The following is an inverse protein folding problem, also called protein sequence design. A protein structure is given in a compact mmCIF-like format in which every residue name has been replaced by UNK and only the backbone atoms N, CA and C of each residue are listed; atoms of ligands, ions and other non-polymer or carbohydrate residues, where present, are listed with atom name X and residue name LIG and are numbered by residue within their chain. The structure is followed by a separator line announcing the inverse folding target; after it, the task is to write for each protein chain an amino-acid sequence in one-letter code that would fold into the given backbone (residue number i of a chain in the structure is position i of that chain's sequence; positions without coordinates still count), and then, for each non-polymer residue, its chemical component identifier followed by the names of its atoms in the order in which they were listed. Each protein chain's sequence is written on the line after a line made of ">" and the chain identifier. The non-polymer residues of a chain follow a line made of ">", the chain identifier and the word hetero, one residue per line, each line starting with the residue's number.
data_IF_869559301182
#
_entry.id   IF_869559301182
#
_cell.length_a   1.000
_cell.length_b   1.000
_cell.length_c   1.000
_cell.angle_alpha   90.00
_cell.angle_beta   90.00
_cell.angle_gamma   90.00
#
_symmetry.space_group_name_H-M   'P 1'
#
loop_
_entity.id
_entity.type
_entity.pdbx_description
1 polymer ?
#
# COMPACT_ATOMS: atom_id res chain seq x y z
N UNK A 1 6.28 -14.48 -15.12
CA UNK A 1 6.58 -13.38 -14.96
C UNK A 1 5.74 -12.35 -13.50
N UNK A 2 6.33 -11.96 -12.44
CA UNK A 2 5.86 -11.57 -11.29
C UNK A 2 4.39 -10.51 -11.98
N UNK A 3 3.67 -10.96 -10.88
CA UNK A 3 2.76 -10.00 -11.04
C UNK A 3 2.70 -8.48 -10.64
N UNK A 4 2.11 -7.34 -11.41
CA UNK A 4 2.30 -6.11 -11.05
C UNK A 4 0.51 -5.99 -10.39
N UNK A 5 1.16 -6.09 -8.98
CA UNK A 5 -0.04 -5.95 -8.12
C UNK A 5 0.30 -4.92 -6.99
N UNK A 6 -0.54 -4.19 -6.86
CA UNK A 6 -0.01 -2.81 -5.70
C UNK A 6 -1.17 -2.30 -4.81
N UNK A 7 -1.20 -2.77 -3.44
CA UNK A 7 -2.50 -2.03 -2.83
C UNK A 7 -3.34 -0.79 -2.83
N UNK A 8 -4.02 -0.34 -2.31
CA UNK A 8 -4.23 1.24 -2.61
C UNK A 8 -3.40 1.83 -2.10
N UNK A 9 -2.84 1.36 -0.73
CA UNK A 9 -1.61 2.39 -0.01
C UNK A 9 -0.62 2.52 -0.01
N UNK A 10 -0.06 1.56 -1.41
CA UNK A 10 1.06 1.38 -1.36
C UNK A 10 2.14 0.58 -1.86
N UNK A 11 1.56 -0.52 -1.12
CA UNK A 11 2.11 -2.05 -0.98
C UNK A 11 2.50 -2.97 -2.05
N UNK A 12 3.11 -3.21 -2.48
CA UNK A 12 3.69 -4.47 -3.96
C UNK A 12 3.61 -5.94 -2.60
N UNK A 13 2.08 -6.28 -3.54
CA UNK A 13 1.53 -7.34 -2.77
C UNK A 13 2.08 -8.37 -4.09
N UNK A 14 2.49 -7.99 -5.00
CA UNK A 14 2.81 -9.30 -5.94
C UNK A 14 4.21 -10.13 -5.32
N UNK A 15 4.96 -9.05 -4.07
CA UNK A 15 6.42 -9.49 -3.52
C UNK A 15 5.91 -10.40 -1.77
N UNK A 16 4.54 -9.74 -1.44
CA UNK A 16 3.57 -10.09 0.16
C UNK A 16 3.74 -11.30 -0.20
N UNK A 17 4.18 -11.90 1.29
CA UNK A 17 4.35 -13.01 1.68
C UNK A 17 3.00 -13.53 1.77
N UNK A 18 2.22 -12.92 2.63
CA UNK A 18 1.18 -13.17 3.18
C UNK A 18 0.00 -13.26 1.67
N UNK A 19 0.17 -12.40 1.10
CA UNK A 19 -0.56 -12.18 -0.64
C UNK A 19 -0.29 -13.53 -1.30
N UNK A 20 1.02 -14.03 -1.19
CA UNK A 20 1.63 -14.79 -1.82
C UNK A 20 1.45 -16.06 -1.72
N UNK A 21 1.07 -16.43 -0.16
CA UNK A 21 0.42 -17.52 0.64
C UNK A 21 2.08 -18.09 1.36
N UNK A 22 2.93 -17.39 1.19
CA UNK A 22 4.02 -18.30 1.81
C UNK A 22 4.23 -17.56 3.15
N UNK A 23 3.36 -16.73 3.58
CA UNK A 23 3.19 -16.69 5.37
C UNK A 23 1.45 -16.98 5.69
N UNK A 24 1.45 -17.42 6.84
CA UNK A 24 -0.22 -17.57 7.36
C UNK A 24 -0.22 -16.33 8.32
N UNK A 25 -1.72 -16.44 8.10
CA UNK A 25 -2.77 -16.51 7.72
C UNK A 25 -2.68 -15.61 6.09
N UNK A 26 -3.07 -16.51 5.03
CA UNK A 26 -3.16 -15.95 3.82
C UNK A 26 -3.90 -14.63 3.68
N UNK A 27 -3.57 -14.05 2.48
CA UNK A 27 -4.00 -12.96 1.99
C UNK A 27 -4.77 -12.40 1.20
N UNK A 28 -6.04 -12.89 1.06
CA UNK A 28 -6.44 -12.56 -0.08
C UNK A 28 -6.63 -11.18 -1.04
N UNK A 29 -6.20 -10.17 -0.10
CA UNK A 29 -6.11 -8.92 -0.74
C UNK A 29 -6.96 -7.35 -0.70
N UNK A 30 -6.26 -6.03 -0.35
CA UNK A 30 -7.72 -5.53 -0.06
C UNK A 30 -8.50 -5.15 -0.65
N UNK A 31 -9.02 -5.71 -1.93
CA UNK A 31 -10.33 -5.34 -2.73
C UNK A 31 -10.82 -6.49 -2.55
N UNK A 32 -10.89 -7.85 -2.22
CA UNK A 32 -11.40 -9.08 -2.60
C UNK A 32 -11.83 -9.08 -0.92
N UNK A 33 -11.37 -8.41 0.08
CA UNK A 33 -11.77 -8.15 1.35
C UNK A 33 -12.48 -7.52 1.53
N UNK A 34 -12.49 -6.21 0.28
CA UNK A 34 -13.02 -5.26 0.65
C UNK A 34 -12.84 -4.07 1.99
N UNK A 35 -11.68 -4.09 2.27
CA UNK A 35 -11.12 -3.46 3.43
C UNK A 35 -11.14 -4.08 4.86
N UNK A 36 -11.48 -4.93 4.90
CA UNK A 36 -11.42 -6.19 6.23
C UNK A 36 -10.86 -7.12 6.34
N UNK A 37 -9.01 -6.67 6.72
CA UNK A 37 -8.29 -7.84 7.32
C UNK A 37 -8.69 -8.40 8.19
N UNK A 38 -7.68 -9.42 8.64
CA UNK A 38 -8.10 -10.38 10.13
C UNK A 38 -7.76 -9.77 11.40
N UNK A 39 -7.31 -8.34 11.13
CA UNK A 39 -7.06 -7.28 12.46
C UNK A 39 -8.60 -5.81 12.18
N UNK A 40 -8.81 -6.31 11.35
CA UNK A 40 -9.85 -5.23 11.56
C UNK A 40 -10.17 -4.89 10.03
N UNK A 41 -11.16 -3.02 10.49
CA UNK A 41 -11.58 -2.80 9.05
C UNK A 41 -10.17 -1.60 8.96
N UNK A 42 -9.98 -1.50 7.48
CA UNK A 42 -9.02 -0.55 6.72
C UNK A 42 -9.29 0.88 6.58
N UNK A 43 -8.79 1.77 7.21
CA UNK A 43 -9.70 3.20 6.96
C UNK A 43 -9.01 3.69 5.68
N UNK A 44 -7.74 3.24 5.27
CA UNK A 44 -7.49 3.78 4.02
C UNK A 44 -8.04 3.11 2.81
N UNK A 45 -8.22 1.93 2.44
CA UNK A 45 -9.83 1.57 1.89
C UNK A 45 -10.76 2.39 1.83
N UNK A 46 -11.97 2.42 2.64
CA UNK A 46 -12.79 3.05 3.17
C UNK A 46 -12.64 4.33 2.38
N UNK A 47 -11.59 5.13 2.89
CA UNK A 47 -11.11 6.55 2.28
C UNK A 47 -11.33 6.90 0.99
N UNK A 48 -9.84 5.55 0.41
CA UNK A 48 -9.90 5.78 -1.34
C UNK A 48 -10.85 5.21 -1.74
N UNK A 49 -12.12 4.43 -1.30
CA UNK A 49 -13.21 3.39 -1.93
C UNK A 49 -14.67 5.19 -2.16
N UNK A 50 -14.44 5.42 -0.89
CA UNK A 50 -15.44 6.78 -0.79
C UNK A 50 -15.26 8.36 -1.97
N UNK A 51 -13.86 8.18 -1.46
CA UNK A 51 -13.28 9.15 -2.50
C UNK A 51 -13.13 8.56 -3.97
N UNK A 52 -13.18 7.57 -4.83
CA UNK A 52 -13.26 7.00 -5.58
C UNK A 52 -12.34 7.30 -6.34
N UNK A 53 -11.33 6.71 -5.71
CA UNK A 53 -10.09 7.14 -6.05
C UNK A 53 -8.79 5.90 -5.80
N UNK A 54 -8.35 5.18 -6.82
CA UNK A 54 -7.90 3.66 -7.43
C UNK A 54 -6.93 3.71 -6.25
N UNK A 55 -5.89 4.43 -6.00
CA UNK A 55 -4.80 4.40 -4.91
C UNK A 55 -5.05 5.75 -4.31
N UNK A 56 -4.43 5.77 -3.36
CA UNK A 56 -3.92 7.13 -2.51
C UNK A 56 -3.38 8.26 -2.82
N UNK A 57 -2.39 7.72 -4.25
CA UNK A 57 -1.71 8.93 -5.23
C UNK A 57 -2.93 9.48 -5.98
N UNK A 58 -3.79 9.17 -6.25
CA UNK A 58 -4.84 9.23 -7.67
C UNK A 58 -5.90 10.66 -6.62
N UNK A 59 -5.97 10.32 -5.14
CA UNK A 59 -6.87 11.05 -4.91
C UNK A 59 -6.23 12.93 -5.05
N UNK A 60 -7.52 13.59 -4.72
CA UNK A 60 -6.90 15.44 -5.16
C UNK A 60 -6.44 15.65 -3.70
N UNK A 61 -6.65 15.23 -2.62
CA UNK A 61 -5.90 16.10 -1.65
C UNK A 61 -4.31 14.82 -1.24
N UNK A 62 -4.52 14.01 -2.43
CA UNK A 62 -2.95 13.54 -1.87
C UNK A 62 -1.75 14.66 -1.83
N UNK A 63 -0.48 14.82 -0.64
CA UNK A 63 -0.46 13.52 -0.01
C UNK A 63 -1.26 14.45 1.46
N UNK A 64 -2.72 13.32 2.06
CA UNK A 64 -3.62 13.77 3.09
C UNK A 64 -2.54 13.80 4.42
N UNK A 65 -3.22 14.14 5.43
CA UNK A 65 -2.65 13.55 7.24
C UNK A 65 -3.31 12.55 7.15
N UNK A 66 -4.66 12.13 7.23
CA UNK A 66 -4.84 10.62 7.38
C UNK A 66 -4.18 9.42 6.72
N UNK A 67 -3.41 9.60 5.03
CA UNK A 67 -2.29 8.40 4.92
C UNK A 67 -1.29 8.43 5.49
N UNK A 68 -0.10 9.75 5.97
CA UNK A 68 0.62 10.23 6.22
C UNK A 68 0.73 9.11 8.05
N UNK A 69 -0.24 9.69 8.53
CA UNK A 69 -0.13 9.28 9.81
C UNK A 69 -0.79 7.73 10.34
N UNK A 70 -1.09 6.77 9.02
CA UNK A 70 -1.18 5.72 8.84
C UNK A 70 -0.26 4.86 9.09
N UNK A 71 0.16 4.57 10.42
CA UNK A 71 1.42 3.47 10.86
C UNK A 71 0.77 3.00 12.00
N UNK A 72 1.87 1.87 12.49
CA UNK A 72 1.25 1.05 13.95
C UNK A 72 2.31 2.11 14.97
N UNK A 73 2.03 3.13 15.75
CA UNK A 73 2.26 4.08 16.57
C UNK A 73 2.97 2.98 17.54
N UNK A 74 3.42 1.78 17.92
CA UNK A 74 4.47 0.90 18.59
C UNK A 74 5.38 0.12 17.75
N UNK A 75 5.08 0.49 16.06
CA UNK A 75 6.42 0.43 15.01
C UNK A 75 7.57 1.48 15.10
N UNK A 76 8.56 1.92 16.00
CA UNK A 76 9.62 2.75 15.74
C UNK A 76 9.79 3.15 14.26
N UNK A 77 9.87 2.15 13.23
CA UNK A 77 9.98 2.61 11.85
C UNK A 77 8.46 3.12 11.06
N UNK A 78 7.20 2.52 11.82
CA UNK A 78 5.97 2.88 11.65
C UNK A 78 6.02 4.47 10.49
N UNK A 79 5.94 5.29 10.99
CA UNK A 79 6.28 6.78 10.71
C UNK A 79 7.44 6.53 9.41
N UNK A 80 8.65 6.25 9.50
CA UNK A 80 9.50 6.10 8.28
C UNK A 80 8.82 5.37 7.08
N UNK A 81 8.06 4.21 7.32
CA UNK A 81 7.35 3.65 6.64
C UNK A 81 6.16 4.03 5.92
N UNK A 82 5.65 4.81 6.54
CA UNK A 82 4.24 5.89 6.18
C UNK A 82 4.81 6.96 4.98
N UNK A 83 6.03 7.70 5.56
CA UNK A 83 6.75 8.70 4.43
C UNK A 83 7.34 8.13 3.15
N UNK A 84 8.16 7.28 3.02
CA UNK A 84 8.20 6.01 2.24
C UNK A 84 7.10 5.83 1.45
N UNK A 85 5.69 5.25 1.89
CA UNK A 85 4.95 4.98 1.40
C UNK A 85 4.26 6.49 0.72
N UNK A 86 4.84 7.18 0.77
CA UNK A 86 3.97 8.57 0.17
C UNK A 86 4.45 8.80 -0.78
N UNK A 87 5.88 8.91 -0.97
CA UNK A 87 6.86 8.94 -1.96
C UNK A 87 6.69 7.53 -2.81
N UNK A 88 6.63 6.63 -2.79
CA UNK A 88 5.68 5.73 -3.47
C UNK A 88 4.73 5.90 -4.37
N UNK A 89 3.58 6.47 -3.93
CA UNK A 89 2.11 6.37 -4.09
C UNK A 89 2.45 8.08 -5.31
N UNK A 90 3.01 8.96 -4.70
CA UNK A 90 3.43 10.02 -5.42
C UNK A 90 4.00 9.68 -7.01
N UNK A 91 4.99 8.85 -6.67
CA UNK A 91 5.62 8.09 -7.55
C UNK A 91 4.71 7.80 -9.11
N UNK A 92 3.97 6.63 -8.50
CA UNK A 92 2.59 5.99 -8.73
C UNK A 92 1.79 6.69 -9.18
N UNK A 93 1.46 7.79 -8.65
CA UNK A 93 0.47 8.58 -9.35
C UNK A 93 1.04 9.03 -10.94
N UNK A 94 2.11 9.49 -10.96
CA UNK A 94 3.25 9.73 -11.89
C UNK A 94 3.36 8.63 -13.20
N UNK A 95 3.63 7.86 -12.90
CA UNK A 95 4.42 7.00 -13.84
C UNK A 95 3.56 5.38 -13.50
N UNK A 96 2.64 5.27 -13.05
CA UNK A 96 1.91 3.95 -12.83
C UNK A 96 2.62 2.71 -12.10
N UNK A 97 1.74 1.74 -12.08
CA UNK A 97 1.83 0.31 -11.09
C UNK A 97 3.19 -0.60 -11.19
N UNK A 98 3.46 -0.29 -12.53
CA UNK A 98 4.73 -1.13 -12.98
C UNK A 98 6.23 -0.32 -12.80
N UNK A 99 5.89 1.06 -12.94
CA UNK A 99 7.13 2.08 -12.62
C UNK A 99 7.62 1.41 -11.10
N UNK A 100 6.66 1.65 -10.74
CA UNK A 100 6.41 1.97 -9.25
C UNK A 100 7.04 0.60 -8.04
N UNK A 101 6.28 -0.88 -8.64
CA UNK A 101 6.93 -1.86 -8.32
C UNK A 101 8.01 -2.27 -8.69
N UNK A 102 8.66 -1.84 -9.74
CA UNK A 102 10.20 -1.48 -9.99
C UNK A 102 10.69 -0.88 -8.84
N UNK A 103 10.42 0.19 -8.63
CA UNK A 103 10.75 1.13 -7.80
C UNK A 103 11.17 0.34 -6.45
N UNK A 104 10.10 -0.04 -5.56
CA UNK A 104 9.78 -0.61 -4.54
C UNK A 104 11.08 -1.76 -4.37
N UNK A 105 11.25 -2.52 -5.49
CA UNK A 105 11.97 -3.38 -5.34
C UNK A 105 13.18 -3.60 -5.41
N UNK A 106 13.84 -2.57 -5.96
CA UNK A 106 15.12 -1.83 -6.07
C UNK A 106 15.57 -1.04 -4.10
N UNK A 107 14.39 -0.67 -4.14
CA UNK A 107 14.87 -0.22 -2.60
C UNK A 107 14.68 -0.65 -1.47
N UNK A 108 14.01 -1.88 -1.70
CA UNK A 108 13.89 -3.31 -0.52
C UNK A 108 15.14 -3.59 -0.34
N UNK A 109 15.95 -3.97 -1.59
CA UNK A 109 17.09 -5.01 -1.41
C UNK A 109 18.14 -4.33 -0.61
N UNK A 110 18.25 -3.70 -0.17
CA UNK A 110 19.69 -2.75 0.25
C UNK A 110 19.54 -2.78 2.13
N UNK A 111 18.32 -2.86 2.86
CA UNK A 111 18.33 -3.22 4.03
C UNK A 111 17.73 -4.66 4.99
#
# INVERSE_FOLDING_TARGET
>A
MAKTMMSTCGLDCGSCEWHTGSRQPSCAGCTEIKGKPFWGTCPTYSCAHDRNAKHCGACSDFPCDKFVEMFDPNDPEGRRGAVYRAGIEAYRARHGDEKAVELIRKTTKAH
#
